data_IF_447896624054
#
_entry.id   IF_447896624054
#
_cell.length_a   1.000
_cell.length_b   1.000
_cell.length_c   1.000
_cell.angle_alpha   90.00
_cell.angle_beta   90.00
_cell.angle_gamma   90.00
#
_symmetry.space_group_name_H-M   'P 1'
#
loop_
_entity.id
_entity.type
_entity.pdbx_description
1 polymer ?
#
# COMPACT_ATOMS: atom_id res chain seq x y z
N UNK A 1 -52.41 -6.01 16.55
CA UNK A 1 -52.28 -4.98 15.21
C UNK A 1 -51.16 -5.00 14.35
N UNK A 2 -51.71 -5.99 13.16
CA UNK A 2 -51.85 -5.65 12.17
C UNK A 2 -51.42 -5.09 10.90
N UNK A 3 -50.49 -5.27 9.89
CA UNK A 3 -50.98 -5.83 8.96
C UNK A 3 -50.02 -6.62 8.31
N UNK A 4 -50.38 -7.54 7.52
CA UNK A 4 -49.66 -8.70 7.38
C UNK A 4 -49.76 -8.51 5.87
N UNK A 5 -48.58 -9.05 4.83
CA UNK A 5 -48.45 -10.16 3.47
C UNK A 5 -48.44 -8.90 2.26
N UNK A 6 -47.34 -8.85 1.72
CA UNK A 6 -47.52 -9.00 0.49
C UNK A 6 -46.63 -9.75 -0.58
N UNK A 7 -46.66 -11.31 -0.74
CA UNK A 7 -46.07 -11.79 -1.44
C UNK A 7 -45.88 -11.77 -2.94
N UNK A 8 -44.98 -11.53 -3.88
CA UNK A 8 -45.61 -11.49 -4.89
C UNK A 8 -43.89 -12.12 -5.84
N UNK A 9 -44.26 -13.19 -5.86
CA UNK A 9 -43.27 -14.13 -6.64
C UNK A 9 -43.48 -13.84 -8.30
N UNK A 10 -42.16 -13.61 -8.62
CA UNK A 10 -42.02 -13.69 -9.97
C UNK A 10 -41.21 -14.87 -10.38
N UNK A 11 -41.46 -15.77 -10.85
CA UNK A 11 -40.82 -17.09 -11.86
C UNK A 11 -41.08 -16.61 -13.18
N UNK A 12 -39.71 -17.65 -13.90
CA UNK A 12 -39.70 -17.51 -15.08
C UNK A 12 -38.66 -16.39 -15.67
N UNK A 13 -37.50 -17.22 -16.50
CA UNK A 13 -37.20 -18.43 -17.12
C UNK A 13 -35.38 -18.27 -17.44
N UNK A 14 -34.81 -19.16 -17.91
CA UNK A 14 -34.25 -20.07 -18.92
C UNK A 14 -33.51 -21.42 -18.33
N UNK A 15 -33.86 -22.43 -19.36
CA UNK A 15 -33.13 -23.49 -19.56
C UNK A 15 -31.59 -23.28 -19.97
N UNK A 16 -31.11 -23.70 -19.51
CA UNK A 16 -29.59 -24.16 -19.65
C UNK A 16 -29.47 -25.88 -19.94
N UNK A 17 -29.31 -26.55 -21.54
CA UNK A 17 -28.90 -27.60 -21.79
C UNK A 17 -27.43 -27.97 -21.01
N UNK A 18 -26.99 -28.70 -20.59
CA UNK A 18 -26.20 -29.94 -20.39
C UNK A 18 -25.36 -30.01 -21.33
N UNK A 19 -23.88 -29.66 -21.86
CA UNK A 19 -22.98 -30.20 -23.19
C UNK A 19 -21.88 -31.35 -22.54
N UNK A 20 -21.95 -32.49 -22.90
CA UNK A 20 -21.25 -33.64 -22.59
C UNK A 20 -19.50 -33.43 -21.87
N UNK A 21 -18.46 -32.92 -21.29
CA UNK A 21 -17.19 -33.41 -21.48
C UNK A 21 -16.53 -33.73 -22.65
N UNK A 22 -15.48 -33.42 -23.17
CA UNK A 22 -14.41 -34.80 -23.54
C UNK A 22 -13.50 -34.73 -23.27
N UNK A 23 -13.28 -36.10 -22.21
CA UNK A 23 -11.86 -36.78 -22.49
C UNK A 23 -10.31 -36.01 -22.07
N UNK A 24 -9.95 -36.45 -20.99
CA UNK A 24 -8.37 -36.32 -20.74
C UNK A 24 -7.52 -36.98 -22.08
N UNK A 25 -6.47 -36.07 -22.90
CA UNK A 25 -5.69 -36.37 -23.73
C UNK A 25 -4.66 -36.33 -22.03
N UNK A 26 -3.36 -37.56 -22.47
CA UNK A 26 -2.28 -37.67 -21.84
C UNK A 26 -1.25 -37.76 -22.91
N UNK A 27 -0.39 -36.41 -22.27
CA UNK A 27 0.74 -36.34 -22.88
C UNK A 27 2.28 -36.22 -21.64
N UNK A 28 2.71 -37.54 -21.68
CA UNK A 28 3.92 -38.19 -21.48
C UNK A 28 4.70 -37.61 -20.38
N UNK A 29 5.05 -37.50 -19.14
CA UNK A 29 5.92 -37.71 -18.37
C UNK A 29 7.36 -37.28 -19.14
N UNK A 30 7.92 -36.47 -18.51
CA UNK A 30 9.41 -36.26 -19.25
C UNK A 30 10.07 -36.14 -18.13
N UNK A 31 11.14 -37.93 -18.00
CA UNK A 31 12.00 -37.93 -16.70
C UNK A 31 12.76 -36.64 -16.34
N UNK A 32 13.35 -36.82 -14.74
CA UNK A 32 14.60 -35.65 -14.30
C UNK A 32 15.25 -36.64 -14.90
N UNK A 33 16.33 -35.94 -15.73
CA UNK A 33 17.31 -36.76 -15.52
C UNK A 33 18.38 -36.00 -14.38
N UNK A 34 18.76 -37.35 -14.16
CA UNK A 34 19.80 -37.46 -12.89
C UNK A 34 21.38 -36.89 -13.22
N UNK A 35 22.04 -35.61 -12.46
CA UNK A 35 23.20 -35.62 -12.97
C UNK A 35 24.10 -35.48 -11.51
N UNK A 36 24.91 -36.25 -11.61
CA UNK A 36 25.59 -37.14 -10.33
C UNK A 36 26.89 -35.25 -10.45
N UNK A 37 27.16 -35.02 -9.03
CA UNK A 37 28.30 -34.77 -8.85
C UNK A 37 29.41 -35.07 -8.78
N UNK A 38 30.87 -34.95 -8.80
CA UNK A 38 32.01 -35.37 -9.09
C UNK A 38 32.07 -34.96 -7.45
N UNK A 39 33.19 -35.93 -6.58
CA UNK A 39 33.62 -35.97 -5.23
C UNK A 39 34.96 -34.67 -5.92
N UNK A 40 35.18 -34.10 -4.77
CA UNK A 40 36.55 -33.31 -4.78
C UNK A 40 36.16 -33.16 -2.98
N UNK A 41 37.16 -33.92 -2.36
CA UNK A 41 37.50 -33.68 -0.99
C UNK A 41 38.17 -32.40 -0.17
N UNK A 42 37.95 -31.83 0.39
CA UNK A 42 38.83 -31.01 1.50
C UNK A 42 37.80 -30.69 2.80
N UNK A 43 38.17 -31.23 4.07
CA UNK A 43 37.71 -30.66 4.85
C UNK A 43 39.37 -30.48 5.70
N UNK A 44 39.44 -29.63 6.92
CA UNK A 44 38.71 -29.23 8.23
C UNK A 44 37.77 -28.37 8.80
N UNK A 45 36.99 -28.33 9.80
CA UNK A 45 36.83 -27.49 10.80
C UNK A 45 35.50 -26.22 11.09
N UNK A 46 34.21 -27.24 11.42
CA UNK A 46 33.15 -26.07 11.96
C UNK A 46 32.56 -26.86 13.05
N UNK A 47 32.71 -26.16 14.12
CA UNK A 47 31.88 -27.08 15.79
C UNK A 47 30.87 -27.21 15.09
N UNK A 48 30.35 -28.34 16.44
CA UNK A 48 28.55 -28.55 16.25
C UNK A 48 27.90 -27.84 16.84
N UNK A 49 27.10 -27.35 16.67
CA UNK A 49 25.96 -26.67 17.27
C UNK A 49 24.72 -27.48 17.26
N UNK A 50 24.65 -28.35 18.60
CA UNK A 50 23.27 -29.23 18.71
C UNK A 50 22.26 -28.28 18.60
N UNK A 51 21.18 -28.69 18.15
CA UNK A 51 19.86 -28.17 18.26
C UNK A 51 18.78 -29.04 17.93
N UNK A 52 18.53 -29.31 19.40
CA UNK A 52 17.18 -30.25 19.61
C UNK A 52 16.18 -29.44 19.22
N UNK A 53 15.43 -30.36 18.40
CA UNK A 53 14.34 -29.91 18.10
C UNK A 53 13.05 -30.46 18.83
N UNK A 54 12.23 -29.47 19.84
CA UNK A 54 11.32 -29.93 21.09
C UNK A 54 10.01 -29.81 19.79
N UNK A 55 9.39 -30.58 19.62
CA UNK A 55 8.16 -30.49 19.68
C UNK A 55 6.68 -30.67 20.66
N UNK A 56 6.73 -29.46 20.32
CA UNK A 56 5.38 -28.44 21.13
C UNK A 56 4.22 -29.13 20.72
N UNK A 57 3.73 -30.52 21.28
CA UNK A 57 2.14 -30.40 20.89
C UNK A 57 1.41 -30.25 22.23
N UNK A 58 0.47 -29.38 21.07
CA UNK A 58 -0.34 -28.59 21.34
C UNK A 58 -1.97 -28.91 22.00
N UNK A 59 -2.08 -29.60 23.87
CA UNK A 59 -3.10 -30.30 24.25
C UNK A 59 -3.98 -28.99 24.05
N UNK A 60 -5.55 -29.47 23.70
CA UNK A 60 -6.20 -29.22 24.06
C UNK A 60 -7.08 -29.57 24.61
N UNK A 61 -7.19 -28.66 25.91
CA UNK A 61 -7.72 -29.15 26.97
C UNK A 61 -9.38 -28.39 27.05
N UNK A 62 -10.59 -28.42 26.45
CA UNK A 62 -11.94 -28.46 27.08
C UNK A 62 -12.04 -29.24 28.22
N UNK A 63 -11.82 -29.03 29.39
CA UNK A 63 -12.91 -29.36 30.75
C UNK A 63 -12.96 -27.94 31.99
N UNK A 64 -14.07 -27.35 31.83
CA UNK A 64 -14.74 -26.93 33.18
C UNK A 64 -15.72 -27.05 33.35
N UNK A 65 -15.79 -27.97 34.80
CA UNK A 65 -17.20 -28.52 35.11
C UNK A 65 -18.43 -27.63 35.41
N UNK A 66 -19.61 -27.83 35.14
CA UNK A 66 -20.28 -27.34 35.91
C UNK A 66 -20.20 -27.52 37.42
N UNK A 67 -20.49 -26.41 38.01
CA UNK A 67 -21.22 -26.68 39.36
C UNK A 67 -21.92 -25.58 39.93
N UNK A 68 -23.52 -25.89 40.26
CA UNK A 68 -24.61 -24.62 40.57
C UNK A 68 -24.20 -24.21 42.00
N UNK A 69 -24.34 -23.54 42.64
CA UNK A 69 -24.67 -23.14 43.64
C UNK A 69 -25.16 -21.56 43.61
N UNK A 70 -26.20 -21.05 43.42
CA UNK A 70 -26.84 -19.56 44.07
C UNK A 70 -26.92 -19.64 45.49
N UNK A 71 -26.20 -18.43 45.42
CA UNK A 71 -27.09 -17.52 46.88
C UNK A 71 -26.82 -15.94 46.51
N UNK A 72 -28.31 -15.20 46.55
CA UNK A 72 -28.43 -13.84 46.44
C UNK A 72 -27.65 -13.24 47.77
N UNK A 73 -26.91 -12.13 47.89
CA UNK A 73 -26.95 -10.85 48.76
C UNK A 73 -26.62 -9.99 48.36
N UNK A 74 -27.16 -8.94 48.88
CA UNK A 74 -27.29 -7.91 48.14
C UNK A 74 -25.91 -6.81 49.19
N UNK A 75 -25.72 -5.50 48.52
CA UNK A 75 -24.98 -4.61 48.85
C UNK A 75 -23.55 -4.33 49.32
N UNK A 76 -23.03 -3.82 48.93
CA UNK A 76 -22.20 -2.29 49.65
C UNK A 76 -21.53 -1.48 49.00
N UNK A 77 -21.93 -0.59 49.24
CA UNK A 77 -21.80 1.07 48.41
C UNK A 77 -20.02 1.22 49.45
N UNK A 78 -19.04 1.87 48.27
CA UNK A 78 -17.96 2.35 48.36
C UNK A 78 -18.29 3.54 47.73
N UNK A 79 -18.47 4.20 48.25
CA UNK A 79 -17.87 5.98 48.27
C UNK A 79 -16.81 6.03 48.04
N UNK A 80 -16.11 5.84 47.13
CA UNK A 80 -14.90 6.88 47.24
C UNK A 80 -14.74 7.96 47.16
N UNK A 81 -14.80 8.41 48.70
CA UNK A 81 -14.34 9.95 48.72
C UNK A 81 -13.01 10.34 48.34
N UNK A 82 -13.14 10.97 46.72
CA UNK A 82 -11.73 11.89 46.51
C UNK A 82 -11.46 12.87 47.39
N UNK A 83 -10.79 12.70 47.84
CA UNK A 83 -9.91 14.00 48.69
C UNK A 83 -9.52 14.76 47.87
N UNK A 84 -9.71 16.41 47.68
CA UNK A 84 -8.99 17.18 47.13
C UNK A 84 -8.04 17.82 47.52
N UNK A 85 -6.77 16.91 47.08
CA UNK A 85 -5.50 17.67 47.31
C UNK A 85 -4.38 17.11 46.19
N UNK A 86 -3.45 18.43 46.69
CA UNK A 86 -2.86 18.85 45.37
C UNK A 86 -2.54 18.54 43.92
N UNK A 87 -3.00 19.30 43.04
CA UNK A 87 -2.75 19.79 42.06
C UNK A 87 -1.35 20.37 41.86
N UNK A 88 0.12 20.27 42.02
CA UNK A 88 1.31 21.01 41.82
C UNK A 88 1.87 19.73 41.22
N UNK A 89 2.30 19.91 40.31
CA UNK A 89 2.97 19.08 39.00
C UNK A 89 2.15 18.75 37.75
N UNK A 90 1.67 19.32 36.79
CA UNK A 90 1.38 18.64 35.12
C UNK A 90 2.77 19.59 34.87
N UNK A 91 3.79 18.76 34.77
CA UNK A 91 5.36 18.54 34.42
C UNK A 91 4.33 17.53 33.20
N UNK A 92 4.23 18.80 31.82
CA UNK A 92 4.58 18.05 30.45
C UNK A 92 5.78 17.39 30.37
N UNK A 93 5.05 16.17 29.94
CA UNK A 93 6.53 15.11 30.02
C UNK A 93 6.82 15.25 28.45
N UNK A 94 7.19 16.52 27.75
CA UNK A 94 7.89 16.58 26.72
C UNK A 94 8.80 15.88 26.69
N UNK A 95 8.65 14.64 26.11
CA UNK A 95 10.01 13.50 25.39
C UNK A 95 10.67 14.48 24.87
N UNK A 96 12.16 14.40 25.35
CA UNK A 96 12.98 15.12 24.04
C UNK A 96 12.32 14.72 22.47
N UNK A 97 12.07 15.58 21.90
CA UNK A 97 12.41 14.94 20.20
C UNK A 97 13.92 14.77 19.83
N UNK A 98 13.65 13.25 20.00
CA UNK A 98 14.77 13.15 19.69
C UNK A 98 15.47 13.74 18.46
N UNK A 99 16.56 14.22 18.16
CA UNK A 99 17.03 14.85 16.83
C UNK A 99 17.46 14.27 16.41
N UNK A 100 17.07 14.01 14.93
CA UNK A 100 17.62 12.76 13.97
C UNK A 100 19.20 13.15 13.35
N UNK A 101 19.87 13.01 13.28
CA UNK A 101 21.19 12.82 12.37
C UNK A 101 20.78 12.92 10.91
N UNK A 102 21.44 14.00 10.40
CA UNK A 102 21.36 14.27 8.92
C UNK A 102 21.55 12.39 7.86
N UNK A 103 22.58 11.98 8.73
CA UNK A 103 22.18 10.59 7.81
C UNK A 103 21.93 9.24 8.23
N UNK A 104 20.98 9.96 9.68
CA UNK A 104 20.04 8.66 9.81
C UNK A 104 18.76 9.00 9.23
N UNK A 105 18.64 10.55 8.88
CA UNK A 105 17.44 10.81 7.91
C UNK A 105 17.42 10.54 6.42
N UNK A 106 18.72 10.57 6.21
CA UNK A 106 18.70 9.80 4.81
C UNK A 106 19.07 8.15 4.62
N UNK A 107 19.41 7.68 5.58
CA UNK A 107 19.39 6.06 5.83
C UNK A 107 17.70 5.56 5.86
N UNK A 108 16.98 6.27 6.68
CA UNK A 108 15.34 6.34 6.73
C UNK A 108 14.49 6.81 5.43
N UNK A 109 15.31 7.62 4.99
CA UNK A 109 14.65 8.13 3.72
C UNK A 109 14.89 6.94 2.44
N UNK A 110 15.88 6.38 2.56
CA UNK A 110 16.50 5.33 2.01
C UNK A 110 15.91 4.20 1.72
N UNK A 111 15.63 3.57 3.06
CA UNK A 111 14.92 2.29 3.65
C UNK A 111 13.21 2.38 3.13
N UNK A 112 12.92 3.75 2.98
CA UNK A 112 11.38 4.03 2.45
C UNK A 112 11.17 4.02 0.98
N UNK A 113 12.56 3.87 0.28
CA UNK A 113 12.27 4.28 -0.92
C UNK A 113 12.74 5.57 -2.12
N UNK A 114 12.93 7.02 -0.81
CA UNK A 114 13.17 7.88 -1.57
C UNK A 114 14.60 8.70 -0.88
N UNK A 115 15.04 9.65 -1.95
CA UNK A 115 16.33 10.82 -1.54
C UNK A 115 15.43 11.89 -2.09
N UNK A 116 15.77 13.14 -1.22
CA UNK A 116 15.57 14.21 -0.97
C UNK A 116 16.85 14.91 -2.02
N UNK A 117 16.64 15.98 -3.14
CA UNK A 117 17.22 16.58 -3.43
C UNK A 117 17.62 17.45 -2.54
N UNK A 118 16.50 18.75 -2.53
CA UNK A 118 16.19 19.62 -2.19
C UNK A 118 15.08 20.54 -2.88
N UNK A 119 14.75 21.65 -2.30
CA UNK A 119 13.96 22.90 -2.86
C UNK A 119 13.30 22.58 -4.50
N UNK A 120 12.79 22.83 -5.26
CA UNK A 120 11.83 23.35 -6.51
C UNK A 120 12.25 24.76 -6.74
N UNK A 121 13.21 25.14 -7.71
CA UNK A 121 12.97 27.00 -7.50
C UNK A 121 12.17 26.77 -8.45
N UNK A 122 10.90 28.21 -8.22
CA UNK A 122 10.45 29.28 -9.22
C UNK A 122 10.48 29.26 -10.92
N UNK A 123 12.14 28.92 -10.98
CA UNK A 123 12.53 29.33 -12.59
C UNK A 123 12.68 27.77 -13.00
N UNK A 124 12.90 26.49 -12.60
CA UNK A 124 12.99 25.33 -12.78
C UNK A 124 11.42 24.78 -13.75
N UNK A 125 11.29 24.09 -14.72
CA UNK A 125 9.76 23.82 -15.40
C UNK A 125 10.49 22.24 -15.63
N UNK A 126 10.18 21.79 -14.58
CA UNK A 126 10.46 20.22 -14.00
C UNK A 126 9.25 19.42 -14.77
N UNK A 127 7.95 20.00 -15.03
CA UNK A 127 7.30 19.12 -15.60
C UNK A 127 7.42 19.20 -17.29
N UNK A 128 7.29 17.85 -18.17
CA UNK A 128 7.98 17.81 -19.36
C UNK A 128 5.96 17.54 -19.73
N UNK A 129 6.02 17.65 -21.56
CA UNK A 129 5.00 16.50 -21.81
C UNK A 129 4.93 15.61 -21.45
N UNK A 130 3.78 14.55 -21.77
CA UNK A 130 3.50 13.52 -21.25
C UNK A 130 4.30 12.20 -22.59
N UNK A 131 5.22 11.45 -22.00
CA UNK A 131 6.36 10.69 -22.30
C UNK A 131 5.19 9.41 -22.78
N UNK A 132 5.52 8.92 -23.25
CA UNK A 132 5.02 7.01 -23.35
C UNK A 132 5.48 5.93 -22.73
N UNK A 133 5.85 6.35 -21.52
CA UNK A 133 6.16 5.43 -20.42
C UNK A 133 5.80 5.56 -19.22
N UNK A 134 6.41 3.98 -18.37
CA UNK A 134 5.56 4.51 -17.61
C UNK A 134 6.42 3.43 -16.33
N UNK A 135 6.19 3.53 -15.14
CA UNK A 135 7.04 2.34 -14.35
C UNK A 135 6.41 1.88 -13.24
N UNK A 136 6.56 1.28 -12.46
CA UNK A 136 6.54 0.81 -11.14
C UNK A 136 7.28 0.97 -10.08
N UNK A 137 6.56 1.76 -9.10
CA UNK A 137 7.44 1.84 -8.17
C UNK A 137 7.32 1.40 -7.04
N UNK A 138 7.63 1.43 -5.58
CA UNK A 138 7.67 1.01 -4.21
C UNK A 138 7.87 2.06 -3.45
N UNK A 139 6.69 2.71 -2.71
CA UNK A 139 7.27 3.52 -1.70
C UNK A 139 6.58 2.52 -0.40
N UNK A 140 7.31 2.69 0.85
CA UNK A 140 7.09 1.75 1.91
C UNK A 140 6.41 0.36 1.48
N UNK A 141 5.48 0.01 1.68
CA UNK A 141 4.72 -1.30 1.51
C UNK A 141 4.21 -0.63 0.33
N UNK A 142 3.99 0.05 -0.37
CA UNK A 142 2.77 -0.10 -1.27
C UNK A 142 3.71 0.38 -2.84
N UNK A 143 2.73 0.06 -3.80
CA UNK A 143 3.48 -0.34 -5.42
C UNK A 143 2.47 1.17 -5.86
N UNK A 144 2.74 1.49 -6.93
CA UNK A 144 2.41 1.92 -7.59
C UNK A 144 2.58 2.19 -9.40
N UNK A 145 1.73 2.32 -10.17
CA UNK A 145 1.93 2.90 -11.54
C UNK A 145 2.22 4.21 -11.58
N UNK A 146 3.21 4.54 -12.37
CA UNK A 146 3.59 5.93 -12.55
C UNK A 146 3.41 6.58 -14.03
N UNK A 147 3.09 7.19 -14.59
CA UNK A 147 3.69 7.97 -15.89
C UNK A 147 3.90 9.40 -15.65
N UNK A 148 4.14 10.25 -16.21
CA UNK A 148 5.18 11.16 -16.49
C UNK A 148 4.28 12.12 -16.35
N UNK A 149 3.74 13.45 -15.18
CA UNK A 149 2.56 13.89 -15.16
C UNK A 149 1.38 13.42 -14.25
N UNK A 150 1.70 12.05 -13.56
CA UNK A 150 0.72 11.47 -12.56
C UNK A 150 0.69 12.04 -11.43
N UNK A 151 -0.45 12.41 -11.03
CA UNK A 151 -0.03 13.00 -9.58
C UNK A 151 -0.71 11.67 -8.45
N UNK A 152 0.19 11.52 -7.18
CA UNK A 152 0.17 9.63 -6.59
C UNK A 152 -0.38 10.48 -4.90
N UNK A 153 -1.04 10.04 -4.59
CA UNK A 153 -0.91 10.14 -2.63
C UNK A 153 -0.61 8.61 -2.60
N UNK A 154 1.00 8.83 -1.48
CA UNK A 154 0.89 8.27 -0.52
C UNK A 154 1.33 7.65 1.01
N UNK A 155 1.45 7.16 1.70
CA UNK A 155 1.79 7.72 3.38
C UNK A 155 2.88 8.73 3.34
N UNK A 156 2.40 9.48 4.66
CA UNK A 156 3.37 10.52 4.96
C UNK A 156 4.98 10.25 4.92
N UNK A 157 5.72 11.00 4.19
CA UNK A 157 6.90 11.48 4.04
C UNK A 157 7.86 12.11 5.40
N UNK A 158 8.79 11.82 6.05
CA UNK A 158 8.68 12.54 7.58
C UNK A 158 9.75 13.65 6.96
N UNK A 159 10.55 13.02 5.83
CA UNK A 159 11.72 14.05 5.65
C UNK A 159 12.17 14.85 4.48
N UNK A 160 10.77 15.22 4.21
CA UNK A 160 10.78 16.00 3.19
C UNK A 160 9.77 17.21 2.88
N UNK A 161 9.65 18.70 2.71
CA UNK A 161 8.96 19.79 2.23
C UNK A 161 8.35 19.85 1.27
N UNK A 162 6.89 20.25 1.55
CA UNK A 162 6.40 20.96 0.26
C UNK A 162 7.21 21.63 -0.88
N UNK A 163 6.89 21.42 -1.85
CA UNK A 163 8.17 21.46 -3.36
C UNK A 163 9.21 21.00 -3.40
N UNK A 164 9.63 20.19 -2.27
CA UNK A 164 11.34 18.98 -2.17
C UNK A 164 10.58 18.15 -3.63
N UNK A 165 12.37 18.38 -4.16
CA UNK A 165 12.19 17.04 -5.43
C UNK A 165 13.12 16.19 -4.81
N UNK A 166 12.02 15.07 -4.74
CA UNK A 166 12.40 13.20 -4.40
C UNK A 166 12.86 12.94 -5.88
N UNK A 167 13.82 11.81 -5.83
CA UNK A 167 14.08 10.65 -6.38
C UNK A 167 13.69 9.29 -5.81
N UNK A 168 13.07 8.57 -6.39
CA UNK A 168 12.14 7.46 -5.89
C UNK A 168 13.18 6.58 -6.63
N UNK A 169 14.14 5.55 -5.44
CA UNK A 169 14.68 4.59 -5.84
C UNK A 169 14.73 3.43 -6.70
N UNK A 170 13.42 2.68 -5.46
CA UNK A 170 13.14 1.61 -5.47
C UNK A 170 12.07 1.44 -7.18
N UNK A 171 12.68 0.69 -7.87
CA UNK A 171 12.01 1.05 -9.05
C UNK A 171 11.72 -0.86 -9.24
N UNK A 172 10.51 -1.25 -9.42
CA UNK A 172 10.51 -2.56 -9.79
C UNK A 172 10.18 -3.28 -11.23
N UNK A 173 9.47 -1.90 -12.12
CA UNK A 173 9.57 -2.33 -13.31
C UNK A 173 9.47 -1.11 -14.17
N UNK A 174 10.14 -1.07 -15.48
CA UNK A 174 10.27 -0.53 -16.64
C UNK A 174 9.00 -0.43 -17.74
N UNK A 175 8.42 0.27 -17.98
CA UNK A 175 7.15 0.03 -19.58
C UNK A 175 7.62 0.93 -20.60
N UNK A 176 7.95 0.64 -21.84
CA UNK A 176 7.34 1.59 -22.93
C UNK A 176 6.87 0.67 -23.98
N UNK A 177 6.58 1.73 -25.05
CA UNK A 177 5.88 0.96 -25.87
C UNK A 177 6.64 -0.42 -26.76
N UNK A 178 7.59 0.00 -26.90
CA UNK A 178 8.62 -0.66 -27.42
C UNK A 178 9.14 -1.92 -26.13
N UNK A 179 9.78 -1.64 -25.34
CA UNK A 179 10.13 -2.55 -24.46
C UNK A 179 9.58 -2.57 -22.98
N UNK A 180 9.75 -3.73 -22.16
CA UNK A 180 9.78 -3.88 -20.96
C UNK A 180 10.95 -4.30 -20.05
N UNK A 181 11.52 -3.60 -19.03
CA UNK A 181 12.22 -4.09 -18.27
C UNK A 181 11.70 -5.06 -16.74
N UNK A 182 12.32 -5.81 -16.17
CA UNK A 182 11.35 -6.63 -15.15
C UNK A 182 12.59 -6.43 -14.11
N UNK A 183 12.50 -5.65 -13.24
CA UNK A 183 13.58 -5.90 -12.22
C UNK A 183 13.82 -7.01 -11.16
N UNK A 184 14.78 -7.30 -10.21
CA UNK A 184 14.83 -8.51 -9.68
C UNK A 184 15.22 -8.36 -8.24
N UNK A 185 15.13 -7.83 -6.81
CA UNK A 185 13.38 -7.16 -7.06
C UNK A 185 13.34 -6.05 -7.74
N UNK A 186 14.67 -5.17 -7.32
CA UNK A 186 14.84 -3.60 -7.65
C UNK A 186 15.20 -3.94 -9.34
N UNK A 187 15.70 -2.47 -9.81
CA UNK A 187 16.04 -1.95 -11.00
C UNK A 187 16.73 -0.83 -10.61
N UNK A 188 18.56 -0.91 -10.86
CA UNK A 188 20.04 -0.47 -10.00
C UNK A 188 19.49 1.14 -10.44
N UNK A 189 19.70 0.86 -12.10
CA UNK A 189 19.69 1.84 -13.00
C UNK A 189 18.69 3.25 -13.12
N UNK A 190 17.38 2.69 -12.83
CA UNK A 190 16.36 3.47 -12.98
C UNK A 190 16.09 4.25 -11.48
N UNK A 191 15.74 5.67 -12.01
CA UNK A 191 15.18 6.58 -11.37
C UNK A 191 13.92 7.06 -11.47
N UNK A 192 13.03 7.23 -10.60
CA UNK A 192 11.59 8.43 -10.56
C UNK A 192 11.81 9.88 -10.40
N UNK A 193 11.75 10.25 -10.72
CA UNK A 193 11.77 12.03 -10.22
C UNK A 193 10.52 12.62 -9.76
N UNK A 194 10.01 13.12 -9.18
CA UNK A 194 8.99 13.28 -8.72
C UNK A 194 9.23 14.84 -7.54
N UNK A 195 7.97 15.76 -7.09
CA UNK A 195 7.92 16.83 -6.48
C UNK A 195 6.97 16.14 -5.23
N UNK A 196 6.95 16.64 -4.33
CA UNK A 196 6.26 16.76 -3.21
C UNK A 196 5.19 18.56 -3.39
N UNK A 197 3.98 17.78 -3.43
CA UNK A 197 3.01 19.31 -3.79
C UNK A 197 2.51 19.43 -2.79
N UNK A 198 2.19 18.40 -1.95
CA UNK A 198 1.16 19.18 -0.23
C UNK A 198 1.40 18.05 0.05
N UNK A 199 1.65 17.99 1.84
CA UNK A 199 0.55 17.09 3.09
C UNK A 199 -0.50 17.08 3.46
N UNK A 200 -1.53 16.57 2.80
CA UNK A 200 -2.76 16.37 2.84
C UNK A 200 -3.50 15.73 4.49
N UNK A 201 -4.43 16.15 4.87
CA UNK A 201 -5.59 14.77 5.48
C UNK A 201 -6.16 14.28 4.83
N UNK A 202 -6.28 12.62 4.99
CA UNK A 202 -7.43 11.94 4.45
C UNK A 202 -8.61 12.06 4.85
N UNK A 203 -9.59 12.11 4.25
CA UNK A 203 -11.35 11.95 4.54
C UNK A 203 -11.08 11.32 5.92
N UNK A 204 -12.34 11.50 6.68
CA UNK A 204 -12.40 11.73 8.12
C UNK A 204 -12.98 10.05 7.89
N UNK A 205 -12.27 9.17 8.85
CA UNK A 205 -12.97 7.79 9.03
C UNK A 205 -13.74 7.59 10.43
N UNK A 206 -14.92 7.40 10.19
CA UNK A 206 -15.55 6.99 11.45
C UNK A 206 -15.71 5.91 11.92
N UNK A 207 -14.90 5.77 13.18
CA UNK A 207 -14.71 4.59 13.79
C UNK A 207 -15.67 4.46 15.10
N UNK A 208 -16.97 3.44 14.94
CA UNK A 208 -18.24 3.05 15.77
C UNK A 208 -17.87 1.88 16.45
N UNK A 209 -17.70 1.77 17.56
CA UNK A 209 -17.70 0.90 18.64
C UNK A 209 -19.12 0.32 19.10
N UNK A 210 -19.72 -0.71 19.26
CA UNK A 210 -20.75 -0.88 19.72
C UNK A 210 -20.56 -2.25 20.45
N UNK A 211 -21.08 -2.28 22.15
CA UNK A 211 -21.26 -3.84 21.96
C UNK A 211 -23.31 -3.96 22.47
N UNK A 212 -23.39 -4.90 22.17
CA UNK A 212 -24.91 -5.57 22.10
C UNK A 212 -25.24 -5.41 23.96
N UNK A 213 -26.35 -4.66 24.37
CA UNK A 213 -26.92 -5.04 25.49
C UNK A 213 -26.23 -4.69 26.88
N UNK A 214 -24.31 -3.80 26.22
CA UNK A 214 -23.85 -3.27 27.75
C UNK A 214 -23.43 -1.89 27.23
N UNK A 215 -24.87 -1.53 27.07
CA UNK A 215 -24.48 -0.11 27.03
C UNK A 215 -23.25 0.89 26.50
N UNK A 216 -22.48 0.25 26.16
CA UNK A 216 -21.37 0.66 25.56
C UNK A 216 -21.26 1.23 23.58
N UNK A 217 -21.17 2.19 23.78
CA UNK A 217 -21.29 2.65 22.63
C UNK A 217 -19.88 3.76 22.71
N UNK A 218 -19.24 3.89 21.65
CA UNK A 218 -17.97 4.61 21.33
C UNK A 218 -17.69 4.79 20.01
N UNK A 219 -17.97 6.23 19.28
CA UNK A 219 -17.51 7.14 18.34
C UNK A 219 -16.49 8.11 18.43
N UNK A 220 -15.25 7.73 17.41
CA UNK A 220 -14.00 8.58 17.48
C UNK A 220 -13.38 8.26 15.77
N UNK A 221 -13.68 9.69 15.25
CA UNK A 221 -13.11 10.02 14.14
C UNK A 221 -11.24 9.81 13.95
N UNK A 222 -10.70 9.42 12.78
CA UNK A 222 -9.57 9.29 12.30
C UNK A 222 -9.15 9.95 10.83
N UNK A 223 -8.24 10.92 10.86
CA UNK A 223 -7.67 11.10 9.77
C UNK A 223 -6.16 10.83 9.45
N UNK A 224 -5.85 10.12 8.18
CA UNK A 224 -4.50 9.99 8.10
C UNK A 224 -3.66 11.19 7.57
N UNK A 225 -2.47 11.12 7.81
CA UNK A 225 -1.71 12.05 7.22
C UNK A 225 -1.43 11.73 5.40
N UNK A 226 -1.07 12.16 4.72
CA UNK A 226 -1.28 11.53 3.48
C UNK A 226 0.40 12.88 2.88
N UNK A 227 1.25 12.47 1.80
CA UNK A 227 1.87 12.82 0.38
C UNK A 227 1.21 12.49 -0.71
N UNK A 228 1.03 13.92 -1.53
CA UNK A 228 1.05 14.05 -2.36
C UNK A 228 2.12 14.33 -3.66
N UNK A 229 2.53 13.70 -4.28
CA UNK A 229 3.27 13.52 -5.36
C UNK A 229 3.08 13.57 -6.70
N UNK A 230 3.82 14.25 -7.15
CA UNK A 230 3.55 14.44 -8.98
C UNK A 230 4.93 14.03 -9.42
N UNK A 231 4.70 13.07 -10.63
CA UNK A 231 5.77 12.27 -11.19
C UNK A 231 5.80 13.27 -12.29
N UNK A 232 7.49 13.74 -12.33
CA UNK A 232 8.32 14.67 -13.73
C UNK A 232 9.15 13.98 -14.97
N UNK A 233 9.35 12.81 -14.27
CA UNK A 233 10.03 12.21 -15.09
C UNK A 233 10.65 11.06 -14.25
N UNK A 234 10.87 9.84 -15.51
CA UNK A 234 11.31 8.59 -15.76
C UNK A 234 12.95 7.93 -16.61
N UNK A 235 13.63 7.65 -15.48
CA UNK A 235 15.31 7.76 -16.00
C UNK A 235 15.54 5.89 -16.62
N UNK A 236 16.00 5.48 -17.07
CA UNK A 236 16.39 4.16 -17.32
C UNK A 236 15.79 3.22 -18.21
N UNK A 237 15.20 3.87 -19.45
CA UNK A 237 14.25 3.29 -20.58
C UNK A 237 14.56 4.19 -21.55
N UNK A 238 14.74 3.58 -22.59
CA UNK A 238 14.89 4.07 -23.94
C UNK A 238 13.38 4.41 -24.50
N UNK A 239 13.34 6.33 -24.72
CA UNK A 239 12.16 6.95 -24.65
C UNK A 239 12.31 6.82 -26.01
N UNK A 240 11.03 6.74 -27.07
CA UNK A 240 10.99 6.34 -28.39
C UNK A 240 10.81 7.99 -28.73
N UNK A 241 11.11 8.28 -30.07
CA UNK A 241 11.39 10.20 -30.60
C UNK A 241 9.96 10.15 -30.72
N UNK A 242 9.23 11.07 -30.41
CA UNK A 242 8.22 12.51 -30.64
C UNK A 242 8.55 12.58 -31.82
N UNK A 243 8.10 11.49 -32.68
CA UNK A 243 7.95 12.36 -34.14
C UNK A 243 6.62 13.63 -33.73
N UNK A 244 7.34 15.09 -33.81
CA UNK A 244 6.50 16.08 -33.89
C UNK A 244 5.22 16.05 -35.24
N UNK A 245 4.00 15.67 -34.44
CA UNK A 245 2.47 16.00 -35.16
C UNK A 245 2.30 17.00 -35.37
N UNK A 246 3.05 17.68 -36.79
CA UNK A 246 2.73 19.04 -37.47
C UNK A 246 0.94 19.16 -37.46
N UNK A 247 0.44 19.68 -36.91
CA UNK A 247 -0.96 20.15 -36.72
C UNK A 247 -1.52 20.68 -37.90
N UNK A 248 -2.39 19.61 -38.64
CA UNK A 248 -2.88 20.19 -39.61
C UNK A 248 -3.64 21.13 -39.71
N UNK A 249 -3.43 22.56 -40.13
CA UNK A 249 -4.53 23.48 -39.89
C UNK A 249 -5.87 22.94 -40.48
N UNK A 250 -6.93 23.33 -39.51
CA UNK A 250 -8.59 22.91 -40.08
C UNK A 250 -8.39 24.18 -41.42
N UNK A 251 -8.37 24.28 -42.51
CA UNK A 251 -8.90 25.22 -43.59
C UNK A 251 -10.72 25.62 -42.84
N UNK A 252 -10.67 26.29 -42.31
CA UNK A 252 -12.07 26.68 -42.14
C UNK A 252 -13.27 26.54 -43.34
N UNK A 253 -14.04 25.91 -43.43
CA UNK A 253 -15.39 25.91 -44.33
C UNK A 253 -15.72 27.23 -44.41
N UNK A 254 -15.65 27.68 -45.82
CA UNK A 254 -16.11 28.91 -45.97
C UNK A 254 -17.70 28.41 -45.99
N UNK A 255 -18.58 28.68 -45.63
CA UNK A 255 -20.43 28.83 -45.81
C UNK A 255 -20.46 29.72 -47.12
N UNK A 256 -20.86 29.09 -48.31
CA UNK A 256 -21.33 29.86 -49.43
C UNK A 256 -22.66 29.71 -49.06
N UNK A 257 -23.16 31.31 -48.82
CA UNK A 257 -24.32 31.87 -48.99
C UNK A 257 -25.41 31.43 -50.37
N UNK A 258 -26.00 31.01 -50.17
CA UNK A 258 -27.31 30.51 -51.58
C UNK A 258 -28.14 31.51 -51.31
N UNK A 259 -28.23 32.46 -52.67
CA UNK A 259 -29.10 33.21 -52.56
C UNK A 259 -30.24 33.41 -53.31
N UNK A 260 -31.48 33.11 -53.08
CA UNK A 260 -32.88 32.62 -53.74
C UNK A 260 -33.79 33.17 -52.94
#
# INVERSE_FOLDING_TARGET
>A
MANRRCLQTLTRHLSYLLSPTPSLHSLNFISPQTLTPTLLNSSPNCPQISTKISSFHRHFCSNRPNNSHGDDEDESEDETDYDEDDVEGLESNSQPSREYTPEEKEQEAAEIGFKVIGPLRKSDRVFKPYEPVFAVIQIGSHQFKVSNGDSIFTEKLKFCEVNDKLILNKVMLLGSNTQTIIGRPILPDAAVHAVVEEHALDAKVLIFKKKRRKNYRRTRGHRQELTKLRITDIQGVEKPEVVPILKTEKKGAKKVAVAA
#
